data_IF_464880178599
#
_entry.id   IF_464880178599
#
_cell.length_a   1.000
_cell.length_b   1.000
_cell.length_c   1.000
_cell.angle_alpha   90.00
_cell.angle_beta   90.00
_cell.angle_gamma   90.00
#
_symmetry.space_group_name_H-M   'P 1'
#
loop_
_entity.id
_entity.type
_entity.pdbx_description
1 polymer ?
#
# COMPACT_ATOMS: atom_id res chain seq x y z
N UNK A 1 13.75 26.01 -1.23
CA UNK A 1 14.39 24.71 -1.12
C UNK A 1 13.97 23.77 0.18
N UNK A 2 14.29 22.77 -0.21
CA UNK A 2 13.83 21.90 1.11
C UNK A 2 14.32 22.15 2.56
N UNK A 3 13.74 22.20 3.48
CA UNK A 3 14.60 22.77 4.71
C UNK A 3 15.15 21.18 5.24
N UNK A 4 16.46 20.81 5.36
CA UNK A 4 16.79 19.49 5.64
C UNK A 4 18.03 19.30 6.87
N UNK A 5 17.27 18.80 7.84
CA UNK A 5 17.80 18.52 9.11
C UNK A 5 18.98 17.29 8.79
N UNK A 6 20.08 17.18 9.28
CA UNK A 6 20.71 16.07 9.38
C UNK A 6 20.16 15.14 10.65
N UNK A 7 19.73 15.81 11.48
CA UNK A 7 19.10 14.85 12.47
C UNK A 7 18.12 14.18 12.76
N UNK A 8 16.83 14.73 11.54
CA UNK A 8 15.94 14.12 11.12
C UNK A 8 15.92 13.06 9.90
N UNK A 9 17.13 13.03 8.95
CA UNK A 9 17.94 11.75 8.23
C UNK A 9 18.00 10.88 9.42
N UNK A 10 18.95 11.26 10.02
CA UNK A 10 19.39 10.32 11.13
C UNK A 10 18.08 9.37 12.10
N UNK A 11 17.19 10.19 12.52
CA UNK A 11 15.98 9.50 13.67
C UNK A 11 15.64 8.95 12.30
N UNK A 12 14.83 9.29 11.12
CA UNK A 12 14.16 8.50 10.06
C UNK A 12 15.09 7.23 9.41
N UNK A 13 16.34 7.02 9.80
CA UNK A 13 17.37 6.18 9.47
C UNK A 13 17.40 5.21 10.46
N UNK A 14 17.38 5.38 11.77
CA UNK A 14 17.63 4.49 12.96
C UNK A 14 16.13 3.83 13.43
N UNK A 15 15.32 5.01 13.43
CA UNK A 15 14.21 4.39 13.58
C UNK A 15 13.07 3.68 12.68
N UNK A 16 13.30 3.91 11.50
CA UNK A 16 11.92 3.45 10.39
C UNK A 16 12.83 2.46 9.42
N UNK A 17 14.08 2.74 8.84
CA UNK A 17 14.44 2.13 8.04
C UNK A 17 15.71 1.21 8.66
N UNK A 18 16.22 1.25 9.47
CA UNK A 18 17.35 0.29 10.42
C UNK A 18 16.77 -1.00 10.08
N UNK A 19 15.55 -0.77 10.29
CA UNK A 19 14.66 -2.14 11.22
C UNK A 19 13.67 -2.55 9.92
N UNK A 20 13.89 -2.33 9.11
CA UNK A 20 12.95 -2.72 7.98
C UNK A 20 14.09 -3.58 6.73
N UNK A 21 15.00 -3.53 6.93
CA UNK A 21 15.84 -3.60 6.05
C UNK A 21 15.92 -5.73 5.93
N UNK A 22 15.42 -6.37 5.18
CA UNK A 22 16.14 -8.25 5.28
C UNK A 22 17.53 -8.12 5.07
N UNK A 23 17.75 -7.38 4.01
CA UNK A 23 19.34 -7.54 3.52
C UNK A 23 20.10 -7.04 4.55
N UNK A 24 20.55 -7.96 5.72
CA UNK A 24 21.96 -7.81 6.24
C UNK A 24 22.70 -6.65 6.12
N UNK A 25 23.54 -7.23 4.95
CA UNK A 25 24.76 -6.71 4.17
C UNK A 25 24.65 -5.78 3.53
N UNK A 26 23.56 -5.12 3.04
CA UNK A 26 23.44 -3.86 2.62
C UNK A 26 23.80 -2.79 3.88
N UNK A 27 22.75 -3.64 5.33
CA UNK A 27 22.27 -3.09 6.20
C UNK A 27 23.96 -2.11 7.09
N UNK A 28 24.54 -3.57 7.04
CA UNK A 28 25.96 -3.54 7.42
C UNK A 28 27.07 -2.63 6.85
N UNK A 29 26.80 -2.16 5.29
CA UNK A 29 27.92 -1.66 4.80
C UNK A 29 27.48 -0.27 4.60
N UNK A 30 26.06 -0.06 4.66
CA UNK A 30 25.14 1.17 5.66
C UNK A 30 25.72 1.97 6.36
N UNK A 31 26.02 0.79 7.73
CA UNK A 31 25.88 1.27 9.19
C UNK A 31 27.66 1.29 9.19
N UNK A 32 28.50 1.06 8.46
CA UNK A 32 30.23 1.43 8.36
C UNK A 32 30.57 2.41 7.68
N UNK A 33 29.59 2.75 6.78
CA UNK A 33 29.86 4.33 6.33
C UNK A 33 28.68 5.57 6.72
N UNK A 34 28.13 5.29 7.83
CA UNK A 34 26.56 5.70 8.24
C UNK A 34 26.90 6.88 7.97
N UNK A 35 27.62 7.90 8.23
CA UNK A 35 27.97 9.63 8.15
C UNK A 35 28.00 10.24 6.94
N UNK A 36 29.07 9.26 6.16
CA UNK A 36 29.21 9.66 4.81
C UNK A 36 27.70 9.76 4.05
N UNK A 37 27.29 8.49 4.22
CA UNK A 37 25.85 8.30 3.85
C UNK A 37 24.66 9.21 3.90
N UNK A 38 24.61 9.23 5.18
CA UNK A 38 23.60 10.52 5.42
C UNK A 38 24.11 11.93 5.20
N UNK A 39 25.54 12.65 5.01
CA UNK A 39 26.14 13.38 4.57
C UNK A 39 25.16 13.69 2.72
N UNK A 40 25.79 12.39 1.78
CA UNK A 40 25.37 12.14 0.79
C UNK A 40 24.07 12.05 0.77
N UNK A 41 22.84 12.27 1.57
CA UNK A 41 21.69 11.92 1.60
C UNK A 41 21.07 13.89 1.32
N UNK A 42 21.87 14.07 2.18
CA UNK A 42 21.49 15.78 2.76
C UNK A 42 21.71 16.69 1.55
N UNK A 43 23.06 16.39 0.89
CA UNK A 43 23.61 16.94 -0.12
C UNK A 43 22.23 16.86 -1.33
N UNK A 44 22.24 15.81 -1.92
CA UNK A 44 21.45 15.11 -3.07
C UNK A 44 20.02 15.52 -2.78
N UNK A 45 19.20 15.98 -1.66
CA UNK A 45 17.77 15.90 -1.71
C UNK A 45 17.39 17.05 -2.66
N UNK A 46 17.85 18.38 -2.41
CA UNK A 46 17.42 19.46 -3.01
C UNK A 46 17.70 19.18 -4.96
N UNK A 47 18.81 18.64 -4.96
CA UNK A 47 19.01 17.96 -6.65
C UNK A 47 18.69 16.67 -6.45
N UNK A 48 17.45 15.75 -6.24
CA UNK A 48 17.40 14.45 -6.04
C UNK A 48 17.27 14.24 -7.63
N UNK A 49 18.07 13.26 -7.92
CA UNK A 49 18.14 11.90 -8.89
C UNK A 49 18.27 11.15 -8.46
N UNK A 50 17.33 10.29 -8.68
CA UNK A 50 17.52 8.84 -8.06
C UNK A 50 18.56 8.13 -9.01
N UNK A 51 19.36 6.95 -8.31
CA UNK A 51 20.05 6.45 -9.22
C UNK A 51 18.85 4.74 -9.32
N UNK A 52 19.50 4.00 -10.00
CA UNK A 52 18.68 3.13 -10.63
C UNK A 52 17.70 2.33 -9.55
N UNK A 53 16.97 1.15 -9.97
CA UNK A 53 16.08 0.51 -9.07
C UNK A 53 16.78 -0.58 -9.29
N UNK A 54 16.75 -1.38 -8.09
CA UNK A 54 17.15 -2.64 -7.89
C UNK A 54 15.65 -3.49 -8.25
N UNK A 55 15.48 -3.89 -9.52
CA UNK A 55 14.06 -4.46 -9.40
C UNK A 55 14.46 -6.45 -9.63
N UNK A 56 13.06 -6.42 -8.94
CA UNK A 56 13.26 -8.39 -8.24
C UNK A 56 11.86 -8.75 -7.94
N UNK A 57 11.54 -10.05 -8.39
CA UNK A 57 10.33 -10.46 -8.20
C UNK A 57 9.96 -10.95 -6.62
N UNK A 58 9.21 -10.62 -6.05
CA UNK A 58 8.43 -11.01 -4.79
C UNK A 58 7.21 -12.20 -5.00
N UNK A 59 7.13 -13.07 -4.87
CA UNK A 59 6.18 -14.26 -4.64
C UNK A 59 4.97 -14.13 -4.12
N UNK A 60 5.29 -14.05 -2.58
CA UNK A 60 4.19 -13.95 -1.62
C UNK A 60 4.42 -12.72 -1.10
N UNK A 61 2.79 -12.73 -0.59
CA UNK A 61 1.66 -13.11 -1.17
C UNK A 61 0.87 -13.35 -2.27
N UNK A 62 1.58 -12.55 -3.22
CA UNK A 62 0.66 -12.09 -4.90
C UNK A 62 2.36 -12.38 -5.81
N UNK A 63 2.41 -12.25 -7.03
CA UNK A 63 3.74 -12.33 -7.61
C UNK A 63 3.42 -11.05 -8.14
N UNK A 64 4.92 -10.14 -8.05
CA UNK A 64 5.18 -8.65 -7.46
C UNK A 64 6.07 -8.27 -8.49
N UNK A 65 6.42 -7.28 -9.09
CA UNK A 65 7.84 -6.80 -9.29
C UNK A 65 8.19 -5.72 -8.56
N UNK A 66 9.04 -5.70 -7.67
CA UNK A 66 9.43 -4.92 -6.75
C UNK A 66 10.56 -3.83 -6.99
N UNK A 67 10.57 -2.51 -6.86
CA UNK A 67 11.66 -1.68 -7.78
C UNK A 67 12.21 -1.13 -6.39
N UNK A 68 13.21 -1.38 -5.66
CA UNK A 68 13.79 -1.12 -4.63
C UNK A 68 14.94 -0.22 -5.02
N UNK A 69 14.73 1.05 -4.33
CA UNK A 69 15.91 1.97 -4.22
C UNK A 69 17.04 1.45 -3.07
N UNK A 70 18.02 1.87 -3.48
CA UNK A 70 19.35 2.15 -2.37
C UNK A 70 18.88 2.45 -1.80
N UNK A 71 19.84 2.22 -0.21
CA UNK A 71 19.68 2.69 0.96
C UNK A 71 19.64 4.27 1.43
N UNK A 72 20.55 5.15 0.26
CA UNK A 72 20.39 6.82 0.46
C UNK A 72 19.64 7.59 -0.35
N UNK A 73 18.58 6.71 -1.65
CA UNK A 73 17.72 7.29 -2.13
C UNK A 73 16.17 6.74 -1.71
N UNK A 74 16.14 5.58 -0.59
CA UNK A 74 15.40 5.20 0.24
C UNK A 74 15.03 6.18 1.59
N UNK A 75 16.45 6.77 2.15
CA UNK A 75 16.18 7.84 3.24
C UNK A 75 15.49 8.42 2.64
N UNK A 76 16.11 9.53 1.38
CA UNK A 76 15.81 10.51 0.98
C UNK A 76 14.22 10.42 0.34
N UNK A 77 13.44 9.58 0.17
CA UNK A 77 12.31 9.21 0.01
C UNK A 77 11.29 9.09 1.15
N UNK A 78 12.06 8.36 2.23
CA UNK A 78 10.90 8.37 3.31
C UNK A 78 10.92 9.73 3.69
N UNK A 79 12.06 10.61 3.84
CA UNK A 79 12.75 11.87 4.48
C UNK A 79 11.38 12.79 3.80
N UNK A 80 11.31 12.85 2.31
CA UNK A 80 10.42 13.90 1.56
C UNK A 80 8.75 13.15 1.96
N UNK A 81 8.62 12.01 2.55
CA UNK A 81 6.97 11.45 2.20
C UNK A 81 7.42 11.88 4.13
N UNK A 82 7.69 11.95 4.64
CA UNK A 82 7.86 12.02 6.04
C UNK A 82 7.15 13.67 6.80
N UNK A 83 8.39 14.22 6.09
CA UNK A 83 8.39 16.65 6.15
C UNK A 83 7.66 17.09 5.19
N UNK A 84 6.96 16.59 3.94
CA UNK A 84 6.22 17.39 2.59
C UNK A 84 4.91 16.16 2.68
N UNK A 85 4.95 14.78 1.99
CA UNK A 85 3.72 14.25 1.45
C UNK A 85 2.82 14.09 2.76
N UNK A 86 3.54 13.40 3.87
CA UNK A 86 2.26 13.26 4.61
C UNK A 86 1.58 14.20 5.13
N UNK A 87 2.89 15.21 6.06
CA UNK A 87 2.18 16.99 6.61
C UNK A 87 0.52 17.48 5.58
N UNK A 88 1.30 18.00 4.46
CA UNK A 88 0.47 18.58 3.48
C UNK A 88 -0.46 17.33 2.31
N UNK A 89 -0.76 16.63 2.34
CA UNK A 89 -1.48 15.52 1.49
C UNK A 89 -2.53 14.88 2.73
N UNK A 90 -2.34 14.26 4.01
CA UNK A 90 -2.81 13.53 4.55
C UNK A 90 -4.46 14.46 5.27
N UNK A 91 -4.12 15.59 5.44
CA UNK A 91 -5.51 16.61 5.86
C UNK A 91 -6.78 16.32 4.30
N UNK A 92 -6.12 15.87 3.35
CA UNK A 92 -7.50 15.75 2.30
C UNK A 92 -8.07 14.36 2.14
N UNK A 93 -7.37 13.38 3.00
CA UNK A 93 -7.97 11.65 3.58
C UNK A 93 -8.77 11.61 4.33
N UNK A 94 -10.16 11.22 3.73
CA UNK A 94 -10.93 10.59 4.73
C UNK A 94 -10.44 9.70 5.74
N UNK A 95 -11.18 9.57 6.83
CA UNK A 95 -10.88 8.18 7.87
C UNK A 95 -10.81 7.10 7.81
N UNK A 96 -11.72 6.79 7.03
CA UNK A 96 -12.25 5.54 6.30
C UNK A 96 -11.13 5.26 5.19
N UNK A 97 -10.17 5.87 4.80
CA UNK A 97 -9.29 5.27 4.14
C UNK A 97 -8.63 5.10 5.10
N UNK A 98 -7.75 4.10 5.55
CA UNK A 98 -6.70 3.57 6.38
C UNK A 98 -5.94 3.23 6.12
N UNK A 99 -5.19 3.33 4.88
CA UNK A 99 -3.50 2.47 4.37
C UNK A 99 -2.82 3.54 4.14
N UNK A 100 -1.76 2.93 4.64
CA UNK A 100 -0.48 3.89 4.81
C UNK A 100 -0.32 4.90 6.01
N UNK A 101 -1.17 5.15 6.91
CA UNK A 101 -1.59 6.43 7.93
C UNK A 101 -1.41 5.87 9.24
N UNK A 102 -0.49 6.66 10.05
CA UNK A 102 -0.01 6.52 11.32
C UNK A 102 -0.93 6.21 11.96
N UNK A 103 -0.91 5.12 13.09
CA UNK A 103 -1.81 4.56 13.91
C UNK A 103 -3.01 3.67 13.09
N UNK A 104 -2.95 3.46 11.89
CA UNK A 104 -3.88 3.16 11.31
C UNK A 104 -3.16 1.47 10.76
N UNK A 105 -4.05 1.35 9.27
CA UNK A 105 -3.56 0.38 8.51
C UNK A 105 -4.63 -1.15 8.85
N UNK A 106 -3.66 -2.15 8.71
CA UNK A 106 -4.80 -3.47 9.16
C UNK A 106 -5.79 -3.55 10.10
N UNK A 107 -5.59 -3.17 11.45
CA UNK A 107 -5.73 -3.32 13.07
C UNK A 107 -6.92 -2.42 12.88
N UNK A 108 -6.61 -1.36 12.48
CA UNK A 108 -8.07 -0.12 12.51
C UNK A 108 -8.74 -0.52 11.22
N UNK A 109 -8.50 -0.95 10.47
CA UNK A 109 -9.45 -1.23 9.27
C UNK A 109 -10.47 -2.32 9.53
N UNK A 110 -10.02 -3.53 10.00
CA UNK A 110 -10.64 -4.55 10.85
C UNK A 110 -11.71 -3.88 12.49
N UNK A 111 -10.73 -3.09 12.68
CA UNK A 111 -12.14 -2.68 13.96
C UNK A 111 -13.07 -1.57 13.55
N UNK A 112 -12.87 -0.55 11.96
CA UNK A 112 -13.64 -0.01 11.65
C UNK A 112 -14.57 -0.91 11.06
N UNK A 113 -14.36 -1.81 10.46
CA UNK A 113 -15.47 -2.51 9.86
C UNK A 113 -16.30 -3.73 10.41
N UNK A 114 -15.46 -4.09 11.67
CA UNK A 114 -16.30 -4.54 13.23
C UNK A 114 -17.31 -3.36 13.53
N UNK A 115 -17.01 -2.34 13.69
CA UNK A 115 -18.19 -1.54 13.97
C UNK A 115 -18.86 -1.40 12.95
N UNK A 116 -18.70 -0.90 11.68
CA UNK A 116 -19.93 -0.66 10.59
C UNK A 116 -20.97 -1.92 10.23
N UNK A 117 -20.05 -3.23 10.55
CA UNK A 117 -20.84 -4.51 10.59
C UNK A 117 -22.23 -4.37 11.71
N UNK A 118 -21.58 -4.18 13.01
CA UNK A 118 -22.30 -4.65 13.92
C UNK A 118 -23.35 -3.18 14.02
N UNK A 119 -23.37 -2.40 13.37
CA UNK A 119 -24.03 -0.82 13.11
C UNK A 119 -25.11 -1.40 12.29
N UNK A 120 -24.95 -1.97 11.44
CA UNK A 120 -25.63 -2.61 10.20
C UNK A 120 -26.54 -3.81 10.45
N UNK A 121 -26.44 -4.12 11.65
CA UNK A 121 -27.40 -5.45 11.97
C UNK A 121 -28.52 -5.18 12.38
N UNK A 122 -29.35 -3.99 12.56
CA UNK A 122 -30.43 -3.38 12.52
C UNK A 122 -31.39 -3.97 11.80
N UNK A 123 -30.68 -3.84 10.28
CA UNK A 123 -31.54 -4.09 9.44
C UNK A 123 -31.80 -5.65 8.68
N UNK A 124 -31.42 -6.26 9.65
CA UNK A 124 -31.49 -7.95 9.85
C UNK A 124 -30.90 -8.06 8.31
N UNK A 125 -31.08 -7.32 7.14
CA UNK A 125 -30.37 -8.11 5.97
C UNK A 125 -29.57 -6.80 5.63
N UNK A 126 -28.62 -6.97 5.05
CA UNK A 126 -27.26 -5.66 4.52
C UNK A 126 -26.73 -7.02 3.79
N UNK A 127 -26.08 -5.90 2.67
CA UNK A 127 -24.90 -6.17 1.43
C UNK A 127 -23.77 -5.41 1.65
N UNK A 128 -22.83 -6.35 1.04
CA UNK A 128 -21.70 -5.84 0.93
C UNK A 128 -20.84 -5.53 -0.23
N UNK A 129 -20.69 -4.30 -0.85
CA UNK A 129 -20.23 -3.84 -2.38
C UNK A 129 -18.61 -4.36 -2.36
N UNK A 130 -17.75 -5.19 -2.31
CA UNK A 130 -16.23 -5.48 -2.47
C UNK A 130 -15.95 -4.63 -3.87
N UNK A 131 -14.99 -3.98 -4.03
CA UNK A 131 -14.22 -3.00 -5.51
C UNK A 131 -12.78 -3.56 -4.98
N UNK A 132 -11.98 -3.82 -6.42
CA UNK A 132 -10.50 -3.96 -6.01
C UNK A 132 -10.48 -3.54 -7.51
N UNK A 133 -9.36 -2.38 -7.35
CA UNK A 133 -8.71 -2.01 -8.64
C UNK A 133 -7.89 -2.26 -9.42
N UNK A 134 -7.70 -3.18 -10.91
CA UNK A 134 -6.99 -3.81 -11.67
C UNK A 134 -5.58 -3.04 -11.83
N UNK A 135 -4.78 -3.94 -11.11
CA UNK A 135 -3.05 -3.76 -11.76
C UNK A 135 -3.06 -2.18 -11.00
N UNK A 136 -3.40 -1.68 -10.22
CA UNK A 136 -3.31 -0.11 -9.26
C UNK A 136 -2.30 0.58 -9.75
N UNK A 137 -0.83 0.09 -8.87
CA UNK A 137 0.10 0.70 -9.40
C UNK A 137 0.52 0.54 -10.88
N UNK A 138 0.40 0.27 -11.12
CA UNK A 138 0.86 0.16 -12.65
C UNK A 138 -0.42 1.40 -13.67
N UNK A 139 -1.23 1.58 -13.42
CA UNK A 139 -2.81 2.43 -13.94
C UNK A 139 -3.26 3.75 -13.37
N UNK A 140 -2.08 4.41 -11.97
CA UNK A 140 -2.06 6.08 -12.04
C UNK A 140 -1.52 6.75 -13.06
N UNK A 141 -2.37 7.50 -13.42
CA UNK A 141 -2.02 8.73 -14.33
C UNK A 141 -1.07 9.84 -13.93
N UNK A 142 0.14 9.60 -14.97
CA UNK A 142 1.32 10.65 -14.00
C UNK A 142 0.80 11.96 -14.35
N UNK A 143 0.40 12.63 -15.33
CA UNK A 143 -0.15 14.17 -15.42
C UNK A 143 -1.77 14.25 -14.48
N UNK A 144 -2.19 13.52 -14.26
CA UNK A 144 -3.85 13.53 -13.37
C UNK A 144 -2.94 13.70 -11.93
N UNK A 145 -1.93 12.79 -11.70
CA UNK A 145 -1.40 12.94 -10.05
C UNK A 145 -0.89 14.19 -10.05
N UNK A 146 -0.09 14.36 -10.97
CA UNK A 146 0.91 15.95 -10.72
C UNK A 146 0.05 16.82 -10.67
N UNK A 147 -1.22 16.90 -11.44
CA UNK A 147 -2.11 18.06 -11.30
C UNK A 147 -2.76 18.07 -10.33
N UNK A 148 -2.92 17.52 -9.44
CA UNK A 148 -3.59 17.27 -7.92
C UNK A 148 -2.58 17.50 -7.23
N UNK A 149 -1.47 17.55 -7.20
CA UNK A 149 -0.47 17.86 -6.53
C UNK A 149 0.03 19.55 -6.37
N UNK A 150 -0.34 20.07 -7.90
CA UNK A 150 0.15 21.27 -8.10
C UNK A 150 0.00 22.45 -7.34
N UNK A 151 -1.24 22.58 -6.22
CA UNK A 151 -1.70 23.55 -5.90
C UNK A 151 -1.13 23.33 -4.30
N UNK A 152 -0.93 22.02 -3.99
CA UNK A 152 -0.41 21.37 -2.46
C UNK A 152 0.97 21.38 -2.08
N UNK A 153 1.73 21.60 -2.81
CA UNK A 153 3.07 21.42 -3.22
C UNK A 153 3.68 22.88 -3.38
N UNK A 154 5.01 23.22 -2.52
CA UNK A 154 5.75 24.63 -3.37
C UNK A 154 6.91 23.65 -4.57
N UNK A 155 7.46 24.78 -5.35
CA UNK A 155 7.60 24.64 -6.96
C UNK A 155 8.67 23.42 -7.18
N UNK A 156 9.66 23.86 -5.52
CA UNK A 156 10.79 22.62 -5.42
C UNK A 156 10.29 21.63 -5.02
N UNK A 157 9.52 21.14 -4.15
CA UNK A 157 8.62 19.72 -3.61
C UNK A 157 7.94 19.07 -4.74
N UNK A 158 7.28 20.04 -5.44
CA UNK A 158 6.85 19.67 -7.33
C UNK A 158 7.60 19.12 -7.90
N UNK A 159 8.60 19.29 -8.36
CA UNK A 159 9.84 19.19 -8.93
C UNK A 159 10.18 17.99 -8.35
N UNK A 160 10.95 17.83 -7.14
CA UNK A 160 11.05 16.31 -6.89
C UNK A 160 10.36 15.51 -6.45
N UNK A 161 8.85 15.49 -6.13
CA UNK A 161 8.14 14.73 -6.82
C UNK A 161 7.59 14.02 -8.26
N UNK A 162 7.54 15.27 -8.81
CA UNK A 162 7.36 14.98 -10.22
C UNK A 162 8.53 13.98 -10.69
N UNK A 163 9.59 14.02 -10.47
CA UNK A 163 10.59 13.01 -10.43
C UNK A 163 10.48 11.73 -9.84
N UNK A 164 9.58 11.99 -8.70
CA UNK A 164 9.32 10.56 -8.39
C UNK A 164 8.29 9.68 -9.28
N UNK A 165 7.63 10.86 -9.63
CA UNK A 165 6.20 10.23 -10.28
C UNK A 165 6.83 9.76 -11.64
N UNK A 166 7.85 10.54 -12.73
CA UNK A 166 8.25 9.89 -13.61
C UNK A 166 9.37 8.91 -13.82
N UNK A 167 9.54 8.62 -12.16
CA UNK A 167 10.44 7.38 -12.42
C UNK A 167 10.48 5.75 -13.13
N UNK A 168 9.03 5.77 -13.66
CA UNK A 168 8.37 4.52 -14.15
C UNK A 168 8.95 4.79 -15.70
N UNK A 169 8.87 5.64 -16.26
CA UNK A 169 9.23 6.31 -17.47
C UNK A 169 10.69 6.07 -18.22
N UNK A 170 11.67 5.71 -17.00
CA UNK A 170 13.15 5.57 -17.26
C UNK A 170 12.99 4.13 -18.06
N UNK A 171 13.61 3.99 -19.38
CA UNK A 171 13.85 3.37 -20.58
C UNK A 171 14.15 1.78 -19.79
N UNK A 172 15.33 2.05 -19.05
CA UNK A 172 16.25 0.49 -18.01
C UNK A 172 15.26 0.17 -17.48
N UNK A 173 13.96 0.77 -16.75
CA UNK A 173 12.78 -0.18 -15.93
C UNK A 173 12.31 -1.09 -16.60
N UNK A 174 11.74 -1.09 -18.16
CA UNK A 174 10.97 -2.01 -18.52
C UNK A 174 12.19 -2.94 -19.21
N UNK A 175 13.24 -2.67 -19.18
CA UNK A 175 14.32 -3.64 -19.61
C UNK A 175 14.92 -4.41 -18.81
N UNK A 176 15.15 -3.92 -17.68
CA UNK A 176 15.28 -4.66 -16.34
C UNK A 176 14.16 -5.75 -15.76
N UNK A 177 12.89 -5.05 -16.27
CA UNK A 177 11.33 -6.09 -15.89
C UNK A 177 11.76 -6.94 -16.85
N UNK A 178 12.02 -6.76 -18.16
CA UNK A 178 11.27 -7.55 -19.00
C UNK A 178 12.61 -9.25 -19.06
N UNK A 179 14.06 -8.63 -18.15
CA UNK A 179 15.15 -9.62 -17.65
C UNK A 179 14.85 -10.25 -16.72
N UNK A 180 13.58 -9.93 -15.88
CA UNK A 180 12.94 -10.48 -14.53
C UNK A 180 11.76 -11.25 -15.10
N UNK A 181 11.15 -10.91 -15.77
CA UNK A 181 9.99 -11.62 -16.36
C UNK A 181 10.28 -13.07 -17.10
N UNK A 182 11.42 -12.61 -18.07
CA UNK A 182 11.79 -13.72 -18.64
C UNK A 182 12.59 -15.31 -18.11
N UNK A 183 13.08 -14.72 -17.19
CA UNK A 183 13.57 -15.78 -16.74
C UNK A 183 12.37 -16.37 -15.47
N UNK A 184 11.38 -16.23 -15.24
CA UNK A 184 10.29 -16.31 -14.30
C UNK A 184 9.06 -16.70 -15.19
N UNK A 185 8.66 -16.53 -16.32
CA UNK A 185 7.48 -16.74 -16.85
C UNK A 185 6.40 -15.87 -16.46
N UNK A 186 6.58 -14.86 -16.29
CA UNK A 186 5.60 -13.85 -15.65
C UNK A 186 5.04 -12.91 -16.88
N UNK A 187 3.74 -13.56 -17.79
CA UNK A 187 3.01 -13.00 -18.46
C UNK A 187 2.77 -12.37 -17.61
N UNK A 188 1.38 -12.12 -17.00
CA UNK A 188 0.81 -11.85 -16.42
C UNK A 188 1.09 -10.23 -16.01
N UNK A 189 2.15 -9.81 -15.55
CA UNK A 189 2.53 -8.93 -14.80
C UNK A 189 2.58 -7.59 -16.12
N UNK A 190 2.11 -6.67 -16.00
CA UNK A 190 2.15 -5.55 -17.07
C UNK A 190 3.64 -4.85 -17.15
N UNK A 191 3.96 -4.43 -17.94
CA UNK A 191 5.01 -3.41 -18.20
C UNK A 191 4.79 -1.92 -17.69
N UNK A 192 5.27 -1.02 -17.32
CA UNK A 192 4.96 0.10 -17.45
C UNK A 192 4.70 1.16 -18.58
N UNK A 193 4.02 1.65 -18.69
CA UNK A 193 3.21 2.61 -19.55
C UNK A 193 4.08 4.02 -19.61
N UNK A 194 4.56 4.37 -20.36
CA UNK A 194 5.00 6.01 -19.95
C UNK A 194 3.91 7.11 -19.82
N UNK A 195 4.27 7.71 -18.64
CA UNK A 195 3.06 8.64 -18.22
C UNK A 195 2.26 7.90 -17.32
N UNK A 196 2.34 6.57 -16.91
CA UNK A 196 1.73 6.06 -15.73
C UNK A 196 2.59 4.92 -15.04
N UNK A 197 1.91 4.74 -13.99
CA UNK A 197 2.16 4.03 -12.31
C UNK A 197 2.84 4.81 -11.56
N UNK A 198 2.98 4.16 -10.78
CA UNK A 198 4.10 4.30 -9.55
C UNK A 198 4.84 3.23 -9.18
N UNK A 199 6.15 3.13 -8.12
CA UNK A 199 7.42 2.01 -8.30
C UNK A 199 6.24 1.44 -7.41
N UNK A 200 6.57 0.33 -7.22
CA UNK A 200 6.30 -0.46 -6.12
C UNK A 200 7.72 -0.95 -5.33
N UNK A 201 7.64 -0.06 -4.42
CA UNK A 201 8.66 -0.60 -2.99
C UNK A 201 8.94 0.67 -2.20
N UNK A 202 8.80 2.20 -3.15
CA UNK A 202 8.92 3.81 -1.77
C UNK A 202 7.70 4.06 -1.32
N UNK A 203 7.99 4.29 0.15
CA UNK A 203 6.76 5.13 0.60
C UNK A 203 6.61 5.87 -0.10
N UNK A 204 6.76 7.31 -0.48
CA UNK A 204 6.21 7.94 -1.57
C UNK A 204 5.32 7.71 -1.94
N UNK A 205 5.55 6.39 -3.19
CA UNK A 205 4.61 5.57 -4.35
C UNK A 205 3.22 5.23 -3.03
N UNK A 206 3.64 5.06 -1.85
CA UNK A 206 1.82 4.46 -1.23
C UNK A 206 1.64 6.09 -0.61
N UNK A 207 1.97 6.63 -0.36
CA UNK A 207 1.21 8.08 0.01
C UNK A 207 0.54 8.78 -1.25
N UNK A 208 1.23 8.77 -2.57
CA UNK A 208 1.00 9.46 -3.45
C UNK A 208 -0.41 8.15 -3.67
N UNK A 209 -0.02 6.98 -4.07
CA UNK A 209 -1.60 6.52 -4.26
C UNK A 209 -2.85 6.06 -3.28
N UNK A 210 -2.47 6.56 -2.16
CA UNK A 210 -3.50 6.67 -1.31
C UNK A 210 -4.11 8.35 -1.67
N UNK A 211 -3.18 9.18 -1.43
CA UNK A 211 -3.74 10.43 -2.23
C UNK A 211 -4.48 10.60 -3.52
N UNK A 212 -4.03 9.93 -4.30
CA UNK A 212 -4.54 9.64 -5.88
C UNK A 212 -6.07 9.24 -5.62
N UNK A 213 -6.19 8.05 -5.24
CA UNK A 213 -7.93 7.30 -4.96
C UNK A 213 -8.67 8.15 -4.08
N UNK A 214 -7.97 9.45 -2.92
CA UNK A 214 -8.80 10.29 -2.24
C UNK A 214 -10.22 10.91 -3.03
N UNK A 215 -10.01 11.35 -4.08
CA UNK A 215 -11.17 11.58 -4.88
C UNK A 215 -11.99 11.00 -5.29
N UNK A 216 -12.15 9.36 -5.24
CA UNK A 216 -12.90 8.54 -5.11
C UNK A 216 -13.28 8.30 -3.99
N UNK A 217 -12.99 8.56 -2.90
CA UNK A 217 -13.12 8.47 -1.79
C UNK A 217 -14.71 9.61 -1.36
N UNK A 218 -14.14 10.67 -1.93
CA UNK A 218 -15.18 11.60 -1.46
C UNK A 218 -16.23 11.57 -2.46
N UNK A 219 -16.57 11.61 -3.64
CA UNK A 219 -17.09 11.01 -4.30
C UNK A 219 -18.32 9.74 -4.00
N UNK A 220 -17.82 8.81 -3.18
CA UNK A 220 -18.51 7.78 -2.85
C UNK A 220 -19.33 8.38 -1.37
N UNK A 221 -18.34 9.37 -0.54
CA UNK A 221 -18.77 10.07 0.94
C UNK A 221 -20.29 11.24 0.37
N UNK A 222 -19.79 11.98 -0.66
CA UNK A 222 -20.15 12.88 -0.54
C UNK A 222 -21.42 12.89 -1.35
N UNK A 223 -21.48 12.30 -2.87
CA UNK A 223 -22.32 12.38 -3.61
C UNK A 223 -22.89 11.16 -3.95
N UNK A 224 -22.80 10.00 -3.59
CA UNK A 224 -23.43 8.59 -3.27
C UNK A 224 -23.80 8.03 -1.90
N UNK A 225 -23.45 9.25 -1.10
CA UNK A 225 -23.74 9.26 0.74
C UNK A 225 -23.41 7.97 1.23
N UNK A 226 -22.89 7.08 0.89
CA UNK A 226 -22.70 5.61 1.31
C UNK A 226 -21.61 6.08 2.78
N UNK A 227 -22.79 5.78 3.74
CA UNK A 227 -21.91 6.45 5.13
C UNK A 227 -21.24 5.08 5.34
N UNK A 228 -21.15 3.57 5.71
CA UNK A 228 -20.53 2.62 6.10
C UNK A 228 -19.12 2.58 4.75
N UNK A 229 -18.21 3.03 4.68
CA UNK A 229 -17.29 3.06 3.48
C UNK A 229 -15.68 2.78 4.41
N UNK A 230 -15.17 1.47 4.06
CA UNK A 230 -13.87 1.48 4.03
C UNK A 230 -12.94 0.67 2.94
N UNK A 231 -11.69 1.85 2.97
CA UNK A 231 -10.68 1.79 1.26
C UNK A 231 -9.75 1.65 2.34
N UNK A 232 -8.94 0.53 1.66
CA UNK A 232 -7.19 0.35 1.79
C UNK A 232 -6.85 -0.06 0.57
N UNK A 233 -5.91 0.54 0.28
CA UNK A 233 -5.02 0.64 -1.52
C UNK A 233 -6.11 0.69 -2.03
N UNK A 234 -5.69 -0.56 -2.69
CA UNK A 234 -6.69 -1.22 -3.87
C UNK A 234 -7.79 -1.53 -3.61
N UNK A 235 -8.69 -1.80 -2.17
CA UNK A 235 -9.71 -2.85 -1.98
C UNK A 235 -10.27 -1.27 -1.01
N UNK A 236 -11.78 -1.44 -1.68
CA UNK A 236 -12.73 -0.38 -1.30
C UNK A 236 -13.76 -1.78 -0.76
N UNK A 237 -14.47 -1.58 0.39
CA UNK A 237 -15.60 -2.37 1.15
C UNK A 237 -16.63 -1.05 1.08
N UNK A 238 -17.79 -1.03 0.50
CA UNK A 238 -19.19 -0.37 0.78
C UNK A 238 -20.23 -1.23 1.69
N UNK A 239 -20.63 -0.87 2.20
CA UNK A 239 -21.83 -1.62 3.19
C UNK A 239 -23.31 -0.98 3.29
N UNK A 240 -24.31 -1.62 2.75
CA UNK A 240 -25.37 -0.78 2.52
C UNK A 240 -26.51 -1.90 2.89
N UNK A 241 -27.90 -1.38 3.30
CA UNK A 241 -29.09 -2.31 3.53
C UNK A 241 -29.46 -2.97 1.97
N UNK A 242 -29.62 -1.77 0.88
CA UNK A 242 -30.10 -2.33 -0.23
C UNK A 242 -29.21 -2.76 -1.37
N UNK A 243 -29.40 -3.44 -2.18
CA UNK A 243 -28.65 -4.47 -2.77
C UNK A 243 -28.31 -3.47 -4.27
N UNK A 244 -29.76 -2.62 -4.77
CA UNK A 244 -30.11 -2.00 -6.07
C UNK A 244 -29.30 -1.01 -6.17
N UNK A 245 -29.48 0.03 -4.51
CA UNK A 245 -28.55 1.02 -4.41
C UNK A 245 -26.97 0.80 -4.67
N UNK A 246 -26.29 -0.23 -4.34
CA UNK A 246 -25.16 -1.05 -4.24
C UNK A 246 -24.64 -1.34 -5.71
N UNK A 247 -25.42 -1.82 -6.31
CA UNK A 247 -25.61 -1.65 -7.93
C UNK A 247 -25.33 -0.94 -8.73
N UNK A 248 -26.00 0.30 -8.19
CA UNK A 248 -25.86 1.72 -8.75
C UNK A 248 -24.56 2.22 -8.44
N UNK A 249 -24.37 2.44 -7.08
CA UNK A 249 -23.21 3.18 -6.83
C UNK A 249 -21.88 1.95 -7.51
N UNK A 250 -22.26 0.64 -7.47
CA UNK A 250 -20.91 0.18 -8.68
C UNK A 250 -20.45 0.94 -9.89
N UNK A 251 -22.19 0.89 -10.74
CA UNK A 251 -21.70 1.70 -11.50
C UNK A 251 -21.09 3.34 -11.92
N UNK A 252 -21.66 3.85 -11.15
CA UNK A 252 -21.03 5.62 -10.53
C UNK A 252 -19.74 5.21 -10.23
N UNK A 253 -19.33 4.31 -9.43
CA UNK A 253 -17.85 4.42 -8.99
C UNK A 253 -17.07 3.81 -10.36
N UNK A 254 -17.55 2.75 -11.09
CA UNK A 254 -16.71 2.37 -12.22
C UNK A 254 -16.64 3.56 -12.85
N UNK A 255 -17.72 4.30 -13.94
CA UNK A 255 -17.72 5.98 -14.12
C UNK A 255 -16.32 6.75 -13.78
N UNK A 256 -16.88 7.01 -12.76
CA UNK A 256 -15.61 8.13 -11.50
C UNK A 256 -14.85 7.34 -11.73
N UNK A 257 -14.13 6.24 -11.66
CA UNK A 257 -12.49 5.65 -11.66
C UNK A 257 -12.14 5.87 -13.01
N UNK A 258 -13.03 5.47 -13.95
CA UNK A 258 -12.56 5.58 -15.87
C UNK A 258 -12.14 7.14 -15.92
N UNK A 259 -12.83 8.25 -15.52
CA UNK A 259 -12.19 9.75 -15.50
C UNK A 259 -10.88 9.41 -14.66
N UNK A 260 -10.24 8.74 -13.70
CA UNK A 260 -9.25 9.01 -13.01
C UNK A 260 -7.73 7.54 -14.23
N UNK A 261 -8.19 7.11 -14.89
CA UNK A 261 -7.78 6.07 -16.03
C UNK A 261 -7.49 5.02 -14.98
N UNK A 262 -8.43 4.46 -14.30
CA UNK A 262 -8.28 3.43 -13.43
C UNK A 262 -9.81 2.46 -13.65
N UNK A 263 -9.28 1.39 -13.62
CA UNK A 263 -9.89 0.12 -13.92
C UNK A 263 -10.43 -0.83 -12.91
N UNK A 264 -11.60 -1.35 -13.02
CA UNK A 264 -12.29 -2.15 -11.56
C UNK A 264 -11.71 -3.65 -12.08
N UNK A 265 -11.02 -4.52 -10.95
CA UNK A 265 -10.98 -6.46 -11.60
C UNK A 265 -12.23 -6.55 -11.05
N UNK A 266 -12.76 -7.24 -12.51
CA UNK A 266 -14.32 -7.95 -12.56
C UNK A 266 -14.51 -9.10 -11.86
N UNK A 267 -13.12 -9.83 -11.63
CA UNK A 267 -13.28 -11.43 -10.78
C UNK A 267 -13.16 -10.92 -9.35
N UNK A 268 -13.11 -9.88 -8.92
CA UNK A 268 -12.69 -9.53 -7.53
C UNK A 268 -13.82 -8.65 -6.76
N UNK A 269 -14.73 -7.99 -7.80
CA UNK A 269 -15.28 -6.67 -7.82
C UNK A 269 -16.59 -7.72 -7.38
N UNK A 270 -17.32 -7.61 -6.25
CA UNK A 270 -18.61 -8.53 -5.93
C UNK A 270 -19.27 -7.78 -5.28
N UNK A 271 -20.73 -8.42 -4.93
CA UNK A 271 -21.89 -7.86 -4.14
C UNK A 271 -22.17 -8.99 -3.90
N UNK A 272 -22.28 -9.00 -2.28
CA UNK A 272 -22.57 -10.03 -1.26
C UNK A 272 -23.44 -9.88 -0.61
N UNK A 273 -24.05 -10.61 -0.37
CA UNK A 273 -25.48 -10.40 1.28
C UNK A 273 -24.12 -11.29 2.68
N UNK A 274 -24.16 -10.11 3.72
CA UNK A 274 -23.33 -10.41 4.68
C UNK A 274 -23.61 -12.21 5.44
N UNK A 275 -24.89 -12.20 5.37
CA UNK A 275 -24.89 -13.87 5.60
C UNK A 275 -24.19 -14.69 4.97
N UNK A 276 -23.48 -14.84 3.79
CA UNK A 276 -22.79 -15.48 3.04
C UNK A 276 -21.54 -15.44 3.33
N UNK A 277 -21.06 -14.15 3.82
CA UNK A 277 -19.81 -13.43 3.98
C UNK A 277 -18.97 -13.44 3.33
N UNK A 278 -18.28 -12.14 3.60
CA UNK A 278 -16.83 -12.01 2.13
C UNK A 278 -15.69 -12.50 3.14
N UNK A 279 -14.44 -11.49 2.59
CA UNK A 279 -13.38 -11.83 2.48
C UNK A 279 -12.67 -10.24 2.44
N UNK A 280 -12.03 -9.80 3.70
CA UNK A 280 -11.39 -8.58 3.45
C UNK A 280 -10.00 -8.60 4.99
N UNK A 281 -8.73 -8.18 4.20
CA UNK A 281 -7.70 -7.73 5.08
C UNK A 281 -7.18 -9.36 6.07
N UNK A 282 -7.61 -10.41 4.68
CA UNK A 282 -6.80 -12.21 5.53
C UNK A 282 -7.95 -12.42 6.67
N UNK A 283 -8.98 -11.48 6.51
CA UNK A 283 -10.01 -12.41 6.93
C UNK A 283 -11.86 -12.68 6.97
N UNK A 284 -12.17 -13.65 7.16
CA UNK A 284 -13.32 -13.53 6.60
C UNK A 284 -14.51 -13.41 7.68
N UNK A 285 -15.87 -12.70 7.48
CA UNK A 285 -16.73 -11.96 7.68
C UNK A 285 -18.11 -12.56 7.48
N UNK A 286 -18.74 -13.11 8.26
CA UNK A 286 -20.01 -13.74 8.11
C UNK A 286 -21.03 -13.56 9.25
N UNK A 287 -21.96 -12.96 9.06
CA UNK A 287 -23.68 -12.95 9.74
C UNK A 287 -24.06 -13.98 10.44
N UNK A 288 -24.27 -14.95 11.32
CA UNK A 288 -25.52 -15.89 11.64
C UNK A 288 -25.64 -15.86 13.19
N UNK A 289 -27.26 -14.62 13.40
CA UNK A 289 -27.03 -14.28 14.71
C UNK A 289 -26.35 -13.39 14.88
N UNK A 290 -24.92 -13.85 15.30
CA UNK A 290 -23.77 -13.14 15.80
C UNK A 290 -22.71 -12.49 14.55
N UNK A 291 -22.14 -12.09 14.48
CA UNK A 291 -20.90 -11.62 13.51
C UNK A 291 -19.38 -12.80 14.31
N UNK A 292 -18.95 -13.35 12.70
CA UNK A 292 -18.44 -14.23 13.00
C UNK A 292 -16.83 -14.40 12.18
N UNK A 293 -15.91 -13.95 12.61
CA UNK A 293 -14.61 -13.54 12.44
C UNK A 293 -14.05 -14.58 12.16
N UNK A 294 -13.09 -15.07 11.43
CA UNK A 294 -12.50 -16.28 11.02
C UNK A 294 -11.20 -15.57 10.41
N UNK A 295 -10.39 -16.78 10.60
CA UNK A 295 -8.62 -16.04 9.86
C UNK A 295 -9.06 -16.79 8.32
N UNK A 296 -8.91 -16.41 7.29
CA UNK A 296 -8.83 -16.65 5.54
C UNK A 296 -7.93 -18.36 6.06
N UNK A 297 -8.55 -19.13 5.13
CA UNK A 297 -7.70 -19.99 4.76
C UNK A 297 -6.46 -20.23 4.37
N UNK A 298 -6.41 -18.84 3.10
CA UNK A 298 -4.99 -18.53 2.64
C UNK A 298 -4.24 -18.11 3.67
N UNK A 299 -4.54 -17.10 4.73
CA UNK A 299 -4.03 -16.74 5.60
C UNK A 299 -3.54 -17.49 6.81
N UNK A 300 -4.22 -18.41 7.25
CA UNK A 300 -4.28 -19.51 8.18
C UNK A 300 -3.17 -20.25 7.79
N UNK A 301 -2.90 -21.36 6.34
CA UNK A 301 -1.95 -21.67 5.50
C UNK A 301 -0.95 -21.11 5.88
N UNK A 302 -1.15 -20.08 5.62
CA UNK A 302 0.28 -18.82 5.56
C UNK A 302 1.03 -18.85 7.16
N UNK A 303 0.37 -18.78 7.97
CA UNK A 303 0.57 -18.48 9.11
C UNK A 303 1.45 -19.89 9.97
N UNK A 304 0.79 -20.83 9.16
CA UNK A 304 0.99 -22.40 9.85
C UNK A 304 2.65 -22.75 9.02
N UNK A 305 2.48 -22.33 8.12
CA UNK A 305 3.80 -22.53 7.00
C UNK A 305 4.72 -21.94 7.88
N UNK A 306 4.88 -20.63 8.37
CA UNK A 306 6.21 -19.67 8.50
C UNK A 306 6.05 -20.22 9.89
N UNK A 307 5.29 -20.44 10.85
CA UNK A 307 5.52 -21.21 11.68
C UNK A 307 6.23 -22.51 12.14
N UNK A 308 6.36 -23.31 10.74
CA UNK A 308 6.67 -24.71 10.70
C UNK A 308 8.66 -24.15 10.07
N UNK A 309 8.75 -23.11 9.43
CA UNK A 309 9.77 -22.35 9.44
C UNK A 309 10.74 -22.06 10.34
N UNK A 310 10.16 -21.30 11.11
CA UNK A 310 10.24 -20.68 12.14
C UNK A 310 10.93 -21.81 13.45
N UNK A 311 10.13 -22.75 13.17
CA UNK A 311 10.54 -23.92 14.04
C UNK A 311 11.61 -24.65 13.98
N UNK A 312 12.06 -24.97 12.49
CA UNK A 312 12.80 -24.99 11.68
C UNK A 312 14.75 -24.77 11.98
N UNK A 313 14.24 -23.53 11.61
CA UNK A 313 15.59 -22.45 12.04
C UNK A 313 15.60 -22.25 13.92
N UNK A 314 14.74 -22.15 14.65
CA UNK A 314 14.89 -22.69 16.11
C UNK A 314 15.66 -23.71 16.33
N UNK A 315 15.25 -24.87 15.61
CA UNK A 315 16.33 -26.23 16.12
C UNK A 315 17.32 -26.78 15.18
N UNK A 316 17.64 -25.47 14.40
CA UNK A 316 19.05 -24.69 14.14
C UNK A 316 20.01 -24.01 14.16
N UNK A 317 19.76 -23.38 15.78
CA UNK A 317 19.74 -22.41 16.19
C UNK A 317 20.18 -21.02 15.59
N UNK A 318 19.11 -20.68 14.66
CA UNK A 318 19.54 -19.69 13.55
C UNK A 318 18.67 -18.66 14.31
N UNK A 319 18.06 -18.58 15.30
CA UNK A 319 17.28 -17.79 15.63
C UNK A 319 16.85 -18.59 17.13
N UNK A 320 16.85 -17.11 17.89
CA UNK A 320 16.45 -17.19 19.72
C UNK A 320 15.25 -18.19 20.07
N UNK A 321 14.96 -18.35 21.13
CA UNK A 321 13.99 -18.99 21.55
C UNK A 321 12.56 -17.60 21.75
N UNK A 322 12.95 -16.10 22.36
CA UNK A 322 12.16 -15.22 22.05
C UNK A 322 11.28 -15.07 20.80
N UNK A 323 12.66 -15.40 19.83
CA UNK A 323 11.45 -14.95 18.31
C UNK A 323 11.02 -15.84 17.87
N UNK A 324 10.92 -17.45 18.29
CA UNK A 324 10.17 -18.18 17.95
C UNK A 324 8.85 -18.10 19.31
N UNK A 325 9.22 -18.04 20.35
CA UNK A 325 7.93 -17.75 21.24
C UNK A 325 6.75 -16.54 20.45
N UNK A 326 7.90 -15.36 20.44
CA UNK A 326 6.64 -14.33 19.94
C UNK A 326 5.68 -14.79 18.69
N UNK A 327 6.59 -15.68 17.84
CA UNK A 327 5.79 -16.27 16.51
C UNK A 327 4.57 -17.14 16.81
N UNK A 328 4.97 -18.21 17.68
CA UNK A 328 4.12 -19.36 18.42
C UNK A 328 2.73 -18.38 19.06
N UNK A 329 3.17 -17.54 19.95
CA UNK A 329 1.82 -16.40 20.69
C UNK A 329 1.20 -15.53 19.61
N UNK A 330 1.56 -15.42 18.86
CA UNK A 330 1.24 -14.15 17.59
C UNK A 330 0.02 -15.03 16.58
N UNK A 331 0.22 -16.45 16.91
CA UNK A 331 -0.75 -17.61 16.11
C UNK A 331 -1.85 -18.21 17.21
N UNK A 332 -1.35 -18.16 18.85
CA UNK A 332 -2.73 -18.53 19.45
C UNK A 332 -4.00 -17.30 20.30
N UNK A 333 -3.77 -15.83 19.03
CA UNK A 333 -4.45 -15.01 19.16
C UNK A 333 -5.18 -14.81 18.30
#
# INVERSE_FOLDING_TARGET
MIKVSYKDLLDIYENEISKCIKNKKKLYNFEKYKIQNITRALNKINNFDKEEYNIFLIREPKERIIMSLNLVDKLINHYISRTVLIPKLERYLDIRNVATRKNMGTSYGLKLLKKYLNLNKKYGEFYVLKLDISKYFYTIDHDKLKSMLKDKLDIDEYNIVSKIIDSTDYKYVNEKIKVVKDGNNLGHIPYYEKGKGLPIGGLSSQILSVYYSSEVDHYIIHDLKVKYMIHYMDDFILIHKDKEYLKYCLKQIKHKLEKYSLKLNNNKTEITNIKNGFTFLGYNFKLKGKLIIKLSNKTRYKKIKNLKTKHKFYKKEKITFQNYFCSVNSYRK
#
